data_IF_952307111345
#
_entry.id   IF_952307111345
#
_cell.length_a   1.000
_cell.length_b   1.000
_cell.length_c   1.000
_cell.angle_alpha   90.00
_cell.angle_beta   90.00
_cell.angle_gamma   90.00
#
_symmetry.space_group_name_H-M   'P 1'
#
loop_
_entity.id
_entity.type
_entity.pdbx_description
1 polymer ?
#
# COMPACT_ATOMS: atom_id res chain seq x y z
N UNK A 1 -0.48 -84.41 -30.98
CA UNK A 1 -0.06 -83.15 -30.82
C UNK A 1 -1.10 -82.01 -31.20
N UNK A 2 -1.51 -81.46 -31.02
CA UNK A 2 -2.47 -80.18 -31.76
C UNK A 2 -1.61 -78.99 -31.38
N UNK A 3 -1.26 -78.38 -32.26
CA UNK A 3 -0.66 -76.91 -32.45
C UNK A 3 -1.54 -75.86 -32.39
N UNK A 4 -1.67 -74.47 -31.92
CA UNK A 4 -2.54 -73.70 -31.39
C UNK A 4 -1.78 -72.75 -32.26
N UNK A 5 -1.93 -72.14 -33.05
CA UNK A 5 -1.71 -70.77 -33.74
C UNK A 5 -2.27 -69.73 -33.40
N UNK A 6 -1.83 -68.84 -32.61
CA UNK A 6 -1.91 -67.66 -31.98
C UNK A 6 -2.28 -66.91 -32.85
N UNK A 7 -3.00 -65.77 -33.59
CA UNK A 7 -3.25 -64.78 -33.93
C UNK A 7 -3.32 -63.68 -33.32
N UNK A 8 -2.28 -62.55 -33.20
CA UNK A 8 -2.19 -61.57 -32.45
C UNK A 8 -2.58 -60.42 -33.93
N UNK A 9 -4.01 -59.79 -33.17
CA UNK A 9 -4.41 -58.43 -33.80
C UNK A 9 -3.80 -57.52 -33.26
N UNK A 10 -3.20 -56.68 -34.42
CA UNK A 10 -2.56 -55.25 -33.58
C UNK A 10 -3.99 -54.56 -34.04
N UNK A 11 -4.27 -53.87 -32.92
CA UNK A 11 -5.41 -52.69 -32.90
C UNK A 11 -4.69 -51.48 -33.11
N UNK A 12 -4.56 -50.62 -34.43
CA UNK A 12 -3.80 -49.47 -34.47
C UNK A 12 -4.96 -48.75 -33.63
N UNK A 13 -4.72 -47.82 -32.85
CA UNK A 13 -6.10 -46.54 -31.55
C UNK A 13 -4.49 -45.79 -32.43
N UNK A 14 -5.68 -45.04 -33.16
CA UNK A 14 -5.38 -43.52 -33.92
C UNK A 14 -5.35 -42.42 -33.03
N UNK A 15 -4.67 -42.13 -32.19
CA UNK A 15 -4.78 -40.69 -31.40
C UNK A 15 -5.17 -39.61 -32.12
N UNK A 16 -6.50 -39.56 -32.12
CA UNK A 16 -6.71 -37.89 -33.19
C UNK A 16 -6.53 -36.67 -31.28
N UNK A 17 -5.53 -36.59 -31.93
CA UNK A 17 -4.95 -34.85 -30.81
C UNK A 17 -5.74 -33.91 -30.81
N UNK A 18 -7.24 -33.94 -30.17
CA UNK A 18 -8.28 -32.97 -30.04
C UNK A 18 -7.04 -31.92 -29.46
N UNK A 19 -6.72 -30.96 -30.40
CA UNK A 19 -6.20 -29.22 -30.21
C UNK A 19 -7.61 -28.81 -29.21
N UNK A 20 -7.45 -28.74 -28.19
CA UNK A 20 -8.29 -27.63 -27.20
C UNK A 20 -7.59 -26.83 -27.58
N UNK A 21 -8.60 -25.95 -28.03
CA UNK A 21 -8.73 -24.35 -28.31
C UNK A 21 -8.17 -23.91 -26.84
N UNK A 22 -7.61 -23.44 -26.64
CA UNK A 22 -7.04 -22.71 -25.34
C UNK A 22 -7.82 -21.52 -25.18
N UNK A 23 -8.55 -21.21 -24.05
CA UNK A 23 -9.51 -20.88 -24.01
C UNK A 23 -8.89 -19.15 -23.99
N UNK A 24 -9.46 -17.96 -24.70
CA UNK A 24 -8.86 -16.68 -25.49
C UNK A 24 -8.64 -15.98 -23.94
N UNK A 25 -7.40 -15.35 -23.89
CA UNK A 25 -7.34 -14.42 -22.65
C UNK A 25 -8.31 -13.44 -21.98
N UNK A 26 -8.54 -13.79 -20.85
CA UNK A 26 -9.71 -13.23 -20.37
C UNK A 26 -8.76 -11.78 -19.36
N UNK A 27 -9.80 -10.69 -19.96
CA UNK A 27 -9.54 -9.01 -18.83
C UNK A 27 -9.69 -9.41 -17.67
N UNK A 28 -8.69 -8.93 -16.88
CA UNK A 28 -8.05 -9.05 -15.18
C UNK A 28 -9.22 -8.29 -15.22
N UNK A 29 -9.95 -9.09 -13.89
CA UNK A 29 -10.93 -8.32 -12.89
C UNK A 29 -10.89 -7.30 -11.89
N UNK A 30 -9.28 -6.91 -12.22
CA UNK A 30 -8.58 -5.75 -11.00
C UNK A 30 -7.91 -5.14 -11.78
N UNK A 31 -7.88 -4.00 -11.89
CA UNK A 31 -6.60 -2.95 -11.95
C UNK A 31 -6.10 -2.22 -11.24
N UNK A 32 -4.72 -1.72 -11.25
CA UNK A 32 -4.03 -0.36 -10.24
C UNK A 32 -4.50 0.85 -10.59
N UNK A 33 -4.67 1.67 -9.20
CA UNK A 33 -4.43 2.83 -9.25
C UNK A 33 -2.80 3.44 -8.68
N UNK A 34 -3.12 4.13 -9.71
CA UNK A 34 -1.33 5.47 -8.83
C UNK A 34 -1.95 6.50 -8.26
N UNK A 35 -1.42 6.80 -7.05
CA UNK A 35 -2.03 8.08 -6.46
C UNK A 35 -0.41 8.98 -6.87
N UNK A 36 -1.10 10.11 -8.03
CA UNK A 36 0.73 10.64 -8.21
C UNK A 36 -0.05 12.27 -7.84
N UNK A 37 1.67 12.90 -7.71
CA UNK A 37 2.15 14.16 -8.22
C UNK A 37 2.67 14.55 -8.88
N UNK A 38 2.30 15.39 -9.91
CA UNK A 38 3.19 15.59 -11.13
C UNK A 38 3.14 17.28 -11.08
N UNK A 39 4.64 17.38 -11.45
CA UNK A 39 5.32 18.11 -11.41
C UNK A 39 5.68 18.33 -13.12
N UNK A 40 6.06 20.53 -13.05
CA UNK A 40 6.29 20.35 -14.39
C UNK A 40 7.02 21.65 -14.47
N UNK A 41 8.39 21.83 -14.88
CA UNK A 41 9.63 22.17 -14.95
C UNK A 41 9.01 24.13 -15.06
N UNK A 42 9.45 24.75 -14.07
CA UNK A 42 9.16 26.28 -14.27
C UNK A 42 10.03 27.10 -14.07
N UNK A 43 10.55 28.48 -13.97
CA UNK A 43 11.31 29.51 -14.12
C UNK A 43 11.83 29.67 -12.84
N UNK A 44 11.07 29.24 -11.42
CA UNK A 44 11.66 29.37 -10.42
C UNK A 44 11.74 27.53 -10.10
N UNK A 45 12.03 26.39 -10.07
CA UNK A 45 11.74 24.93 -10.29
C UNK A 45 10.69 24.53 -10.12
N UNK A 46 10.48 23.40 -9.71
CA UNK A 46 8.98 22.75 -9.93
C UNK A 46 7.87 23.40 -9.54
N UNK A 47 6.79 22.85 -10.48
CA UNK A 47 5.60 23.79 -10.15
C UNK A 47 4.43 22.47 -10.40
N UNK A 48 3.42 22.11 -8.95
CA UNK A 48 2.52 21.21 -9.09
C UNK A 48 1.66 21.44 -10.30
N UNK A 49 1.12 20.68 -10.17
CA UNK A 49 0.07 20.69 -11.32
C UNK A 49 -1.35 19.87 -11.15
N UNK A 50 -2.63 20.03 -11.41
CA UNK A 50 -3.56 19.06 -10.81
C UNK A 50 -3.23 17.27 -10.87
N UNK A 51 -3.65 17.15 -9.23
CA UNK A 51 -3.53 15.47 -9.02
C UNK A 51 -4.05 14.71 -10.18
N UNK A 52 -3.22 13.37 -10.14
CA UNK A 52 -3.53 12.40 -10.67
C UNK A 52 -4.28 10.96 -10.19
N UNK A 53 -5.16 10.74 -10.19
CA UNK A 53 -5.38 9.15 -10.64
C UNK A 53 -4.82 8.50 -11.62
N UNK A 54 -4.17 7.93 -11.43
CA UNK A 54 -3.03 7.02 -12.89
C UNK A 54 -3.75 5.39 -12.65
N UNK A 55 -4.41 5.12 -13.90
CA UNK A 55 -4.89 3.64 -13.59
C UNK A 55 -4.20 2.88 -15.03
N UNK A 56 -3.98 1.61 -14.42
CA UNK A 56 -3.74 0.75 -15.11
C UNK A 56 -4.43 -0.60 -15.39
N UNK A 57 -4.95 -1.17 -16.27
CA UNK A 57 -5.85 -2.33 -16.42
C UNK A 57 -5.12 -3.45 -17.51
N UNK A 58 -5.51 -4.52 -17.51
CA UNK A 58 -4.87 -5.34 -18.31
C UNK A 58 -6.34 -6.25 -19.09
N UNK A 59 -6.03 -6.14 -20.47
CA UNK A 59 -7.61 -6.81 -20.88
C UNK A 59 -7.27 -7.81 -21.62
N UNK A 60 -6.37 -8.99 -21.05
CA UNK A 60 -6.11 -10.48 -21.24
C UNK A 60 -5.13 -10.55 -22.06
N UNK A 61 -4.80 -9.25 -22.75
CA UNK A 61 -3.78 -9.54 -23.62
C UNK A 61 -2.34 -7.90 -23.52
N UNK A 62 -2.65 -7.03 -23.00
CA UNK A 62 -1.89 -5.86 -22.73
C UNK A 62 -2.32 -5.34 -21.75
N UNK A 63 -1.28 -4.46 -21.13
CA UNK A 63 -1.20 -3.43 -20.45
C UNK A 63 -1.75 -2.22 -20.65
N UNK A 64 -3.12 -1.44 -20.46
CA UNK A 64 -3.21 -0.17 -20.64
C UNK A 64 -2.91 1.26 -19.41
N UNK A 65 -2.71 2.21 -19.86
CA UNK A 65 -2.68 3.53 -18.83
C UNK A 65 -3.12 4.00 -19.16
N UNK A 66 -4.21 5.17 -18.51
CA UNK A 66 -5.04 6.14 -18.18
C UNK A 66 -5.17 7.03 -16.85
N UNK A 67 -5.24 8.20 -17.00
CA UNK A 67 -5.37 9.16 -15.50
C UNK A 67 -7.05 9.84 -15.93
N UNK A 68 -7.02 10.46 -14.69
CA UNK A 68 -8.31 11.16 -14.15
C UNK A 68 -7.43 12.46 -13.17
N UNK A 69 -7.85 13.71 -13.79
CA UNK A 69 -6.92 14.56 -13.09
C UNK A 69 -8.29 15.65 -12.32
N UNK A 70 -7.61 16.06 -11.04
CA UNK A 70 -8.24 16.28 -9.94
C UNK A 70 -7.69 18.03 -10.19
N UNK A 71 -8.86 19.34 -10.08
CA UNK A 71 -8.08 20.30 -10.32
C UNK A 71 -8.40 20.91 -8.95
N UNK A 72 -9.05 20.36 -8.24
CA UNK A 72 -9.18 20.90 -6.94
C UNK A 72 -8.24 20.22 -5.75
N UNK A 73 -7.17 19.26 -6.70
CA UNK A 73 -5.51 18.71 -5.53
C UNK A 73 -4.94 19.20 -5.99
N UNK A 74 -3.49 19.09 -5.35
CA UNK A 74 -2.00 19.21 -6.75
C UNK A 74 -1.46 17.94 -6.12
N UNK A 75 -2.01 16.99 -5.13
CA UNK A 75 -1.62 15.46 -5.08
C UNK A 75 -2.54 14.36 -4.71
N UNK A 76 -2.58 13.34 -4.77
CA UNK A 76 -3.05 12.80 -4.15
C UNK A 76 -2.43 11.73 -3.73
N UNK A 77 -2.16 11.38 -2.15
CA UNK A 77 -1.17 10.93 -1.71
C UNK A 77 -1.85 9.28 -1.43
N UNK A 78 -3.36 9.13 -0.96
CA UNK A 78 -3.36 7.52 -1.45
C UNK A 78 -4.99 8.15 -2.42
N UNK A 79 -5.46 6.10 -3.06
CA UNK A 79 -6.41 6.14 -3.36
C UNK A 79 -6.80 4.50 -3.23
N UNK A 80 -8.23 4.34 -2.94
CA UNK A 80 -8.35 2.79 -2.58
C UNK A 80 -10.30 2.37 -3.05
N UNK A 81 -10.07 1.57 -2.51
CA UNK A 81 -11.90 0.87 -2.52
C UNK A 81 -12.69 1.47 -1.72
N UNK A 82 -14.15 1.95 -1.95
CA UNK A 82 -14.62 2.29 -0.59
C UNK A 82 -15.87 1.44 -1.24
N UNK A 83 -16.53 0.20 -0.19
CA UNK A 83 -17.83 -0.02 -0.64
C UNK A 83 -18.52 -0.11 0.79
N UNK A 84 -19.16 1.10 0.58
CA UNK A 84 -19.58 0.69 2.47
C UNK A 84 -21.11 0.18 2.48
N UNK A 85 -21.45 0.13 3.32
CA UNK A 85 -22.87 -0.72 3.86
C UNK A 85 -24.34 -0.06 3.18
N UNK A 86 -23.46 1.35 3.05
CA UNK A 86 -25.01 2.18 2.63
C UNK A 86 -24.34 3.48 1.60
N UNK A 87 -24.76 3.20 0.66
CA UNK A 87 -24.67 4.26 -0.87
C UNK A 87 -23.84 3.35 -1.79
N UNK A 88 -23.30 3.96 -2.79
CA UNK A 88 -22.61 3.54 -3.97
C UNK A 88 -20.98 3.14 -3.75
N UNK A 89 -20.52 2.09 -3.97
CA UNK A 89 -19.14 2.03 -3.93
C UNK A 89 -18.23 2.76 -4.86
N UNK A 90 -17.13 3.18 -5.04
CA UNK A 90 -15.75 3.84 -5.77
C UNK A 90 -14.94 3.84 -5.28
N UNK A 91 -14.00 4.86 -5.66
CA UNK A 91 -12.82 4.79 -5.06
C UNK A 91 -12.69 6.44 -4.10
N UNK A 92 -12.20 6.11 -3.34
CA UNK A 92 -11.82 7.18 -2.34
C UNK A 92 -10.71 7.87 -3.02
N UNK A 93 -9.91 9.07 -2.62
CA UNK A 93 -9.02 9.60 -2.77
C UNK A 93 -8.59 10.97 -1.63
N UNK A 94 -7.18 10.88 -0.72
CA UNK A 94 -6.80 11.58 -0.08
C UNK A 94 -6.05 12.45 -0.83
N UNK A 95 -6.55 13.77 -0.95
CA UNK A 95 -5.95 14.84 -1.90
C UNK A 95 -6.15 15.84 -1.34
N UNK A 96 -6.00 17.35 -2.28
CA UNK A 96 -6.42 18.37 -1.95
C UNK A 96 -5.00 19.39 -2.01
N UNK A 97 -5.05 20.74 -2.21
CA UNK A 97 -4.48 22.20 -1.74
C UNK A 97 -4.65 22.28 0.20
N UNK A 98 -5.72 21.85 0.63
CA UNK A 98 -5.84 21.55 1.96
C UNK A 98 -6.54 19.91 1.98
N UNK A 99 -7.04 19.44 3.05
CA UNK A 99 -7.50 18.27 3.49
C UNK A 99 -8.75 17.92 2.73
N UNK A 100 -9.00 16.87 2.12
CA UNK A 100 -9.58 16.34 1.68
C UNK A 100 -10.09 15.05 0.71
N UNK A 101 -10.97 14.77 1.50
CA UNK A 101 -11.51 13.32 0.63
C UNK A 101 -12.96 13.12 -0.12
N UNK A 102 -12.59 12.50 -1.86
CA UNK A 102 -13.76 12.63 -2.31
C UNK A 102 -13.85 11.59 -2.49
N UNK A 103 -15.03 10.82 -3.15
CA UNK A 103 -15.53 9.75 -3.58
C UNK A 103 -15.87 9.80 -4.80
N UNK A 104 -15.20 9.02 -5.77
CA UNK A 104 -15.57 8.51 -7.38
C UNK A 104 -16.10 7.67 -7.91
N UNK A 105 -17.29 8.08 -8.48
CA UNK A 105 -18.54 6.63 -8.93
C UNK A 105 -17.44 5.74 -10.60
N UNK A 106 -17.83 5.21 -10.59
CA UNK A 106 -17.68 4.43 -12.39
C UNK A 106 -17.92 5.61 -13.35
N UNK A 107 -18.56 5.89 -12.95
CA UNK A 107 -18.81 7.30 -14.33
C UNK A 107 -18.26 8.23 -14.20
N UNK A 108 -17.48 8.30 -13.57
CA UNK A 108 -15.86 9.33 -13.67
C UNK A 108 -16.62 10.68 -12.91
N UNK A 109 -17.87 11.06 -12.08
CA UNK A 109 -18.54 12.04 -11.27
C UNK A 109 -18.04 11.21 -9.74
N UNK A 110 -17.82 12.42 -9.09
CA UNK A 110 -17.16 12.49 -7.65
C UNK A 110 -18.13 13.80 -6.89
N UNK A 111 -18.26 12.56 -5.73
CA UNK A 111 -18.97 13.08 -4.17
C UNK A 111 -17.78 13.78 -3.32
N UNK A 112 -17.47 15.27 -2.96
CA UNK A 112 -16.26 15.59 -1.63
C UNK A 112 -17.29 15.42 -0.34
N UNK A 113 -16.55 13.86 0.36
CA UNK A 113 -17.03 13.56 1.45
C UNK A 113 -16.75 14.18 3.01
N UNK A 114 -15.57 15.04 2.79
CA UNK A 114 -14.99 15.89 3.33
C UNK A 114 -14.36 17.23 3.10
N UNK A 115 -14.09 17.97 3.91
CA UNK A 115 -13.06 19.11 3.45
C UNK A 115 -12.49 19.94 4.33
N UNK A 116 -11.82 19.74 5.10
CA UNK A 116 -11.33 20.56 6.03
C UNK A 116 -10.08 21.54 6.01
N UNK A 117 -9.77 22.97 6.24
CA UNK A 117 -8.65 23.83 6.40
C UNK A 117 -8.29 24.12 7.28
N UNK A 118 -6.76 23.47 8.09
CA UNK A 118 -6.06 23.66 9.15
C UNK A 118 -5.42 24.65 9.76
N UNK A 119 -5.49 25.22 8.28
CA UNK A 119 -4.17 26.22 8.12
C UNK A 119 -2.88 25.78 7.84
N UNK A 120 -1.59 26.55 7.74
CA UNK A 120 -0.24 25.82 8.02
C UNK A 120 0.10 26.20 6.08
N UNK A 121 1.64 25.52 6.11
CA UNK A 121 1.56 25.93 5.12
C UNK A 121 1.69 24.59 3.95
N UNK A 122 0.76 23.33 4.59
CA UNK A 122 0.64 22.30 3.69
C UNK A 122 -1.00 21.75 4.49
N UNK A 123 -2.00 22.45 4.43
CA UNK A 123 -3.07 22.09 4.94
C UNK A 123 -4.13 20.95 4.44
N UNK A 124 -2.89 19.33 4.22
CA UNK A 124 -3.17 18.62 3.35
C UNK A 124 -3.42 16.99 4.05
N UNK A 125 -4.65 16.37 3.24
CA UNK A 125 -4.28 14.68 3.32
C UNK A 125 -2.55 14.65 3.32
N UNK A 126 -2.43 13.14 4.19
CA UNK A 126 -1.42 12.38 3.78
C UNK A 126 -1.67 11.06 3.65
N UNK A 127 -2.70 10.47 4.46
CA UNK A 127 -3.57 9.21 4.67
C UNK A 127 -4.60 8.96 5.04
N UNK A 128 -5.19 8.19 3.99
CA UNK A 128 -6.75 7.50 5.15
C UNK A 128 -6.64 5.91 4.69
N UNK A 129 -7.61 5.52 6.02
CA UNK A 129 -8.19 4.00 6.13
C UNK A 129 -9.37 3.89 6.10
N UNK A 130 -10.21 2.71 6.30
CA UNK A 130 -11.73 2.44 5.83
C UNK A 130 -11.66 1.54 6.65
N UNK A 131 -12.13 1.46 8.25
CA UNK A 131 -12.89 0.48 8.89
C UNK A 131 -14.30 1.03 10.02
N UNK A 132 -14.93 -0.40 10.81
CA UNK A 132 -16.16 0.03 11.60
C UNK A 132 -15.36 0.08 12.72
N UNK A 133 -14.90 1.73 13.09
CA UNK A 133 -13.91 2.08 14.03
C UNK A 133 -14.87 2.42 15.40
N UNK A 134 -15.94 2.17 15.38
CA UNK A 134 -16.79 2.65 16.55
C UNK A 134 -17.64 1.38 16.88
N UNK A 135 -18.07 0.28 15.68
CA UNK A 135 -18.42 -0.44 15.96
C UNK A 135 -20.01 -1.09 15.61
N UNK A 136 -20.66 0.16 14.83
CA UNK A 136 -21.83 0.40 14.46
C UNK A 136 -22.26 -0.58 13.55
N UNK A 137 -21.12 -1.06 12.82
CA UNK A 137 -21.44 -1.31 11.62
C UNK A 137 -21.67 -0.77 10.27
N UNK A 138 -21.09 0.45 10.52
CA UNK A 138 -20.42 1.20 9.28
C UNK A 138 -19.39 1.59 8.92
N UNK A 139 -19.22 1.95 7.82
CA UNK A 139 -17.60 2.10 7.44
C UNK A 139 -17.28 3.55 7.95
N UNK A 140 -16.56 3.33 8.21
CA UNK A 140 -15.79 5.31 8.62
C UNK A 140 -14.63 5.27 8.14
N UNK A 141 -14.04 6.58 7.84
CA UNK A 141 -12.98 6.85 7.28
C UNK A 141 -11.46 7.64 7.95
N UNK A 142 -10.52 6.74 8.87
CA UNK A 142 -9.56 7.54 9.09
C UNK A 142 -8.55 8.63 8.51
N UNK A 143 -8.77 9.34 8.70
CA UNK A 143 -7.61 10.51 8.12
C UNK A 143 -6.34 11.15 8.71
N UNK A 144 -5.89 11.21 7.93
CA UNK A 144 -4.17 11.81 8.12
C UNK A 144 -4.00 13.28 7.46
N UNK A 145 -3.39 13.91 8.30
CA UNK A 145 -3.12 15.27 7.63
C UNK A 145 -1.02 15.66 7.54
N UNK A 146 -1.30 16.38 6.93
CA UNK A 146 0.13 17.38 6.88
C UNK A 146 0.40 18.30 7.75
N UNK A 147 1.63 18.67 7.98
CA UNK A 147 2.19 19.82 8.50
C UNK A 147 0.99 20.38 10.35
N UNK A 148 -0.23 19.86 10.23
CA UNK A 148 -1.09 19.67 11.62
C UNK A 148 -1.28 18.99 12.27
N UNK A 149 -0.75 17.86 12.05
CA UNK A 149 -0.72 16.63 13.12
C UNK A 149 -2.02 16.41 13.24
N UNK A 150 -2.97 16.55 12.67
CA UNK A 150 -4.45 16.01 12.28
C UNK A 150 -5.06 14.44 12.52
N UNK A 151 -5.10 13.57 13.61
CA UNK A 151 -5.93 12.46 12.84
C UNK A 151 -7.71 12.71 13.40
N UNK A 152 -8.01 12.13 12.42
CA UNK A 152 -9.40 12.79 12.38
C UNK A 152 -10.24 11.82 11.83
N UNK A 153 -11.44 10.89 12.22
CA UNK A 153 -12.40 10.03 11.91
C UNK A 153 -13.70 10.59 11.45
N UNK A 154 -13.83 10.09 10.41
CA UNK A 154 -15.23 10.73 9.79
C UNK A 154 -16.28 9.17 9.74
N UNK A 155 -17.14 9.59 11.09
CA UNK A 155 -17.71 8.35 11.36
C UNK A 155 -19.25 7.84 10.82
N UNK A 156 -19.34 7.07 9.63
CA UNK A 156 -20.27 6.63 9.27
C UNK A 156 -21.84 6.69 9.30
N UNK A 157 -22.69 6.77 8.87
CA UNK A 157 -24.07 6.44 9.48
C UNK A 157 -25.05 5.70 8.41
N UNK A 158 -26.08 5.36 8.86
CA UNK A 158 -27.33 4.34 8.59
C UNK A 158 -27.55 5.37 7.10
N UNK A 159 -27.38 6.37 6.69
CA UNK A 159 -28.08 7.37 5.81
C UNK A 159 -26.85 7.01 4.88
N UNK A 160 -25.64 7.34 4.87
CA UNK A 160 -24.44 7.01 4.55
C UNK A 160 -23.76 8.88 4.54
N UNK A 161 -24.19 9.71 5.64
CA UNK A 161 -23.26 10.58 5.89
C UNK A 161 -22.30 10.52 6.57
N UNK A 162 -21.30 11.36 6.91
CA UNK A 162 -20.26 11.25 7.56
C UNK A 162 -19.90 12.50 8.92
N UNK A 163 -19.69 12.16 9.56
CA UNK A 163 -19.73 13.55 10.83
C UNK A 163 -17.96 13.12 11.20
N UNK A 164 -17.35 13.97 11.13
CA UNK A 164 -16.11 14.54 11.26
C UNK A 164 -15.60 14.57 13.21
N UNK A 165 -14.62 13.92 13.56
CA UNK A 165 -14.61 13.87 14.72
C UNK A 165 -12.16 13.74 14.87
N UNK A 166 -11.93 14.93 15.07
CA UNK A 166 -10.86 15.34 15.28
C UNK A 166 -10.40 14.63 16.96
N UNK A 167 -9.65 13.47 16.87
CA UNK A 167 -8.97 12.60 17.91
C UNK A 167 -7.69 13.43 18.14
N UNK A 168 -6.90 13.61 17.37
CA UNK A 168 -5.38 14.10 17.48
C UNK A 168 -5.30 15.24 16.91
N UNK A 169 -4.46 16.51 17.14
CA UNK A 169 -3.54 17.52 16.54
C UNK A 169 -2.66 17.85 17.52
N UNK A 170 -1.72 18.38 17.18
CA UNK A 170 -0.41 18.80 16.98
C UNK A 170 0.19 19.52 16.14
N UNK A 171 0.04 20.42 16.24
CA UNK A 171 0.76 21.53 14.90
C UNK A 171 2.55 21.44 14.99
N UNK A 172 2.86 21.81 13.64
CA UNK A 172 4.01 21.38 12.95
C UNK A 172 4.32 19.77 13.15
N UNK A 173 3.07 19.43 13.50
CA UNK A 173 3.31 17.70 12.96
C UNK A 173 2.93 17.27 12.12
N UNK A 174 4.30 16.44 11.41
CA UNK A 174 3.14 15.44 10.05
C UNK A 174 3.21 13.89 10.76
N UNK A 175 1.79 13.57 10.00
CA UNK A 175 1.29 12.17 10.61
C UNK A 175 1.30 11.91 9.10
N UNK A 176 2.51 11.03 8.56
CA UNK A 176 3.11 10.22 7.13
C UNK A 176 1.79 9.24 7.04
N UNK A 177 1.44 8.07 8.34
CA UNK A 177 1.05 7.18 7.37
C UNK A 177 -0.40 6.74 9.02
N UNK A 178 -1.37 5.99 8.51
CA UNK A 178 -2.77 5.54 9.81
C UNK A 178 -2.25 3.94 8.96
N UNK A 179 -2.59 3.27 9.67
CA UNK A 179 -3.20 2.22 10.14
C UNK A 179 -4.10 1.68 10.77
N UNK A 180 -5.33 0.48 10.49
CA UNK A 180 -5.84 0.19 11.22
C UNK A 180 -5.56 -1.49 11.47
N UNK A 181 -5.76 -1.78 12.84
CA UNK A 181 -5.78 -3.39 13.32
C UNK A 181 -5.95 -3.43 14.79
N UNK A 182 -5.75 -4.50 14.93
CA UNK A 182 -6.11 -5.33 15.90
C UNK A 182 -5.14 -5.80 16.89
N UNK A 183 -4.08 -5.39 17.50
CA UNK A 183 -2.85 -5.91 17.60
C UNK A 183 -3.27 -6.81 19.22
N UNK A 184 -4.16 -6.85 19.93
CA UNK A 184 -4.26 -7.37 21.10
C UNK A 184 -5.57 -7.99 21.22
N UNK A 185 -5.79 -8.33 19.72
CA UNK A 185 -7.26 -9.65 19.25
C UNK A 185 -8.37 -9.34 20.19
N UNK A 186 -8.72 -8.27 20.65
CA UNK A 186 -9.86 -8.13 21.57
C UNK A 186 -11.03 -8.08 20.57
N UNK A 187 -10.76 -7.45 19.35
CA UNK A 187 -11.92 -7.56 18.45
C UNK A 187 -12.63 -5.62 18.26
N UNK A 188 -11.53 -4.92 18.93
CA UNK A 188 -11.89 -3.56 18.77
C UNK A 188 -10.54 -2.90 17.95
N UNK A 189 -11.44 -2.17 16.97
CA UNK A 189 -10.53 -1.72 16.04
C UNK A 189 -9.39 -0.52 17.00
N UNK A 190 -8.11 -1.26 16.41
CA UNK A 190 -7.32 -0.13 17.13
C UNK A 190 -6.92 0.91 15.99
N UNK A 191 -6.42 2.16 15.89
CA UNK A 191 -5.70 3.06 15.10
C UNK A 191 -4.16 4.00 15.46
N UNK A 192 -3.49 3.42 13.91
CA UNK A 192 -1.69 3.43 14.43
C UNK A 192 -1.56 4.57 13.19
N UNK A 193 -0.77 5.70 14.20
CA UNK A 193 -0.04 6.59 13.78
C UNK A 193 1.19 7.26 13.58
N UNK A 194 1.60 7.69 12.43
CA UNK A 194 3.05 8.17 12.85
C UNK A 194 2.99 9.53 12.86
N UNK A 195 2.84 10.65 14.14
CA UNK A 195 3.29 11.38 14.09
C UNK A 195 4.84 11.91 14.44
N UNK A 196 5.26 12.62 13.47
CA UNK A 196 6.47 13.02 13.69
C UNK A 196 7.02 14.70 13.15
N UNK A 197 8.12 15.41 13.73
CA UNK A 197 8.73 16.49 12.98
C UNK A 197 9.22 16.37 11.28
N UNK A 198 8.70 16.88 10.46
CA UNK A 198 9.23 17.68 9.61
C UNK A 198 10.53 17.16 9.22
N UNK A 199 10.87 15.59 8.18
CA UNK A 199 11.40 14.81 7.79
C UNK A 199 12.59 16.06 7.57
N UNK A 200 13.76 15.77 7.73
CA UNK A 200 14.68 16.98 7.08
C UNK A 200 15.50 16.26 5.93
N UNK A 201 15.68 14.77 5.87
CA UNK A 201 16.22 14.19 4.94
C UNK A 201 17.85 14.32 4.79
N UNK A 202 18.56 14.74 5.46
CA UNK A 202 20.13 14.49 6.17
C UNK A 202 20.65 13.72 7.12
N UNK A 203 19.80 12.90 7.43
CA UNK A 203 20.07 11.50 8.70
C UNK A 203 20.37 12.49 10.08
N UNK A 204 20.15 13.74 10.06
CA UNK A 204 20.11 14.05 11.12
C UNK A 204 19.42 13.56 12.48
N UNK A 205 19.42 13.28 13.45
CA UNK A 205 18.55 12.51 14.45
C UNK A 205 17.02 13.75 14.68
N UNK A 206 16.23 13.12 14.87
CA UNK A 206 14.82 13.30 14.85
C UNK A 206 13.90 12.66 15.84
N UNK A 207 13.34 13.00 16.40
CA UNK A 207 12.57 11.63 17.38
C UNK A 207 11.52 11.08 16.34
N UNK A 208 11.21 9.95 16.70
CA UNK A 208 10.08 9.21 16.09
C UNK A 208 9.01 8.10 17.17
N UNK A 209 8.15 7.86 16.98
CA UNK A 209 7.44 7.19 17.28
C UNK A 209 6.27 6.48 16.74
N UNK A 210 5.69 5.75 17.16
CA UNK A 210 4.48 5.20 16.38
C UNK A 210 3.45 5.32 17.55
N UNK A 211 2.11 5.99 17.50
CA UNK A 211 0.93 6.35 18.48
C UNK A 211 0.01 4.90 18.41
N UNK A 212 -1.13 4.88 19.45
CA UNK A 212 -2.29 4.12 18.78
C UNK A 212 -3.29 5.01 19.42
N UNK A 213 -4.50 4.70 19.13
CA UNK A 213 -5.93 5.16 19.78
C UNK A 213 -7.18 4.40 19.44
N UNK A 214 -7.84 4.26 20.97
CA UNK A 214 -8.63 3.20 20.28
C UNK A 214 -10.06 3.58 20.66
N UNK A 215 -11.30 4.92 20.01
CA UNK A 215 -12.04 6.23 19.41
C UNK A 215 -13.03 4.39 20.00
N UNK A 216 -13.36 3.35 19.91
CA UNK A 216 -14.27 2.82 20.65
C UNK A 216 -14.48 2.22 22.20
N UNK A 217 -13.30 2.60 22.90
CA UNK A 217 -13.00 2.54 24.04
C UNK A 217 -12.76 4.12 24.92
N UNK A 218 -12.80 5.05 23.97
CA UNK A 218 -12.51 6.31 24.59
C UNK A 218 -10.88 6.53 24.97
N UNK A 219 -9.94 6.06 24.47
CA UNK A 219 -8.70 5.43 24.96
C UNK A 219 -8.13 6.92 23.70
N UNK A 220 -7.51 7.79 24.29
CA UNK A 220 -6.69 8.28 23.56
C UNK A 220 -5.02 7.85 22.95
N UNK A 221 -4.57 9.14 22.76
CA UNK A 221 -3.03 8.99 22.24
C UNK A 221 -2.29 7.99 23.53
N UNK A 222 -1.72 7.01 23.01
CA UNK A 222 -0.58 5.90 23.50
C UNK A 222 0.41 5.77 22.71
N UNK A 223 1.51 5.79 23.27
CA UNK A 223 2.88 5.07 22.51
C UNK A 223 3.20 4.05 22.66
N UNK A 224 3.12 3.41 20.99
CA UNK A 224 3.16 2.02 21.16
C UNK A 224 4.71 1.20 20.71
N UNK A 225 5.16 2.62 19.69
CA UNK A 225 7.00 2.82 19.55
C UNK A 225 7.29 4.05 19.76
N UNK A 226 8.80 3.76 20.33
CA UNK A 226 9.27 4.64 20.66
C UNK A 226 10.74 4.54 20.22
N UNK A 227 10.89 5.31 19.08
CA UNK A 227 12.13 5.35 18.45
C UNK A 227 12.88 5.95 18.65
N UNK A 228 13.24 6.69 20.02
CA UNK A 228 14.33 7.84 19.93
C UNK A 228 14.45 8.73 19.61
N UNK A 229 15.47 8.67 18.76
CA UNK A 229 15.85 10.00 17.53
C UNK A 229 15.91 9.63 16.34
N UNK A 230 15.13 8.71 16.08
CA UNK A 230 15.11 7.97 14.34
C UNK A 230 13.44 8.22 14.15
N UNK A 231 13.40 8.63 13.09
CA UNK A 231 12.40 8.82 12.17
C UNK A 231 11.81 7.49 11.92
N UNK A 232 10.58 7.36 11.65
CA UNK A 232 9.52 6.44 10.78
C UNK A 232 8.80 7.31 10.26
N UNK A 233 8.29 6.73 8.91
CA UNK A 233 7.20 7.30 8.20
C UNK A 233 6.48 6.20 7.99
N UNK A 234 6.96 4.88 7.62
CA UNK A 234 6.32 3.62 7.49
C UNK A 234 5.81 2.77 8.34
N UNK A 235 4.85 2.83 8.13
CA UNK A 235 4.25 1.31 9.56
C UNK A 235 3.12 0.32 8.61
N UNK A 236 3.32 -1.41 8.78
CA UNK A 236 2.08 -1.97 8.12
C UNK A 236 1.45 -3.17 9.92
N UNK A 237 0.60 -2.81 9.22
CA UNK A 237 -0.26 -3.15 10.12
C UNK A 237 -1.26 -4.46 10.05
N UNK A 238 -0.87 -5.77 10.38
CA UNK A 238 -1.48 -7.25 10.08
C UNK A 238 -0.88 -8.14 10.27
N UNK A 239 -1.69 -9.39 10.22
CA UNK A 239 -1.06 -10.85 10.54
C UNK A 239 -0.27 -11.36 9.50
N UNK A 240 1.03 -11.55 9.65
CA UNK A 240 1.70 -11.29 8.73
C UNK A 240 2.67 -12.87 8.89
N UNK A 241 2.50 -13.14 9.66
CA UNK A 241 2.79 -14.67 10.41
C UNK A 241 2.59 -15.96 10.10
N UNK A 242 0.96 -15.28 10.29
CA UNK A 242 0.04 -16.27 10.17
C UNK A 242 -0.60 -17.14 11.48
N UNK A 243 -0.42 -16.66 12.33
CA UNK A 243 -0.78 -16.40 13.92
C UNK A 243 -2.40 -16.41 14.01
N UNK A 244 -3.00 -15.30 13.89
CA UNK A 244 -3.96 -14.87 13.74
C UNK A 244 -4.20 -14.05 14.70
N UNK A 245 -2.92 -13.22 14.98
CA UNK A 245 -2.95 -11.77 15.56
C UNK A 245 -2.36 -10.48 14.69
N UNK A 246 -2.74 -9.37 14.59
CA UNK A 246 -1.59 -8.41 13.94
C UNK A 246 -0.87 -8.16 14.49
N UNK A 247 0.33 -7.70 13.90
CA UNK A 247 1.31 -7.64 14.56
C UNK A 247 1.67 -5.55 13.83
N UNK A 248 2.57 -5.04 14.39
CA UNK A 248 2.84 -3.85 13.78
C UNK A 248 4.53 -3.81 13.22
N UNK A 249 4.61 -3.63 12.08
CA UNK A 249 5.97 -3.34 11.55
C UNK A 249 6.12 -1.82 11.21
N UNK A 250 7.58 -1.78 11.84
CA UNK A 250 7.73 0.11 11.62
C UNK A 250 9.18 0.02 10.71
N UNK A 251 9.37 0.95 9.98
CA UNK A 251 10.36 1.13 8.86
C UNK A 251 11.11 2.62 9.57
N UNK A 252 12.36 1.94 10.60
CA UNK A 252 13.19 3.16 11.37
C UNK A 252 14.13 3.71 10.03
N UNK A 253 14.19 5.03 9.75
CA UNK A 253 14.85 5.70 9.01
C UNK A 253 16.92 5.37 9.52
N UNK A 254 17.22 5.81 8.60
CA UNK A 254 18.69 5.75 9.30
C UNK A 254 19.25 7.23 9.56
N UNK A 255 20.17 7.26 10.67
CA UNK A 255 20.58 8.51 10.83
C UNK A 255 22.26 8.30 11.09
N UNK A 256 22.59 9.37 10.49
CA UNK A 256 23.89 9.60 10.32
C UNK A 256 25.22 8.72 10.05
N UNK A 257 25.15 7.96 8.86
CA UNK A 257 25.90 6.67 8.66
C UNK A 257 25.14 5.66 9.21
N UNK A 258 24.30 5.28 10.28
CA UNK A 258 23.19 4.22 9.90
C UNK A 258 22.58 3.53 9.16
N UNK A 259 21.86 2.97 9.33
CA UNK A 259 21.33 1.67 8.60
C UNK A 259 19.84 1.58 8.77
N UNK A 260 18.42 1.51 7.77
CA UNK A 260 17.37 1.61 8.07
C UNK A 260 17.37 0.19 8.66
N UNK A 261 16.41 0.13 9.97
CA UNK A 261 16.11 -0.96 10.37
C UNK A 261 14.25 -1.10 10.46
N UNK A 262 13.51 -2.47 10.16
CA UNK A 262 12.25 -2.81 9.95
C UNK A 262 12.23 -3.20 11.68
N UNK A 263 11.50 -2.97 12.28
CA UNK A 263 11.25 -3.39 13.94
C UNK A 263 9.63 -3.90 13.92
N UNK A 264 9.51 -4.90 14.45
CA UNK A 264 8.50 -5.79 15.02
C UNK A 264 8.07 -5.23 16.75
N UNK A 265 6.92 -5.36 16.58
CA UNK A 265 5.90 -4.72 18.08
C UNK A 265 4.35 -5.48 18.06
N UNK A 266 4.54 -6.30 19.04
CA UNK A 266 3.11 -7.06 19.05
C UNK A 266 3.18 -6.38 20.59
N UNK A 267 1.67 -6.76 21.15
CA UNK A 267 0.66 -6.03 21.78
C UNK A 267 1.34 -6.06 23.04
N UNK A 268 2.24 -7.42 23.68
CA UNK A 268 2.96 -6.99 24.99
C UNK A 268 4.33 -6.45 24.56
N UNK A 269 4.74 -6.10 23.28
CA UNK A 269 5.97 -5.32 23.48
C UNK A 269 6.38 -4.22 23.88
N UNK A 270 7.49 -3.91 24.94
CA UNK A 270 7.51 -2.32 25.32
C UNK A 270 8.28 -1.64 24.57
N UNK A 271 7.58 -0.61 24.58
CA UNK A 271 7.66 0.56 23.27
C UNK A 271 8.98 0.80 22.83
N UNK A 272 9.94 0.80 24.03
CA UNK A 272 11.17 0.89 23.33
C UNK A 272 11.91 0.01 22.73
N UNK A 273 11.97 -1.28 22.94
CA UNK A 273 12.55 -2.66 22.88
C UNK A 273 11.45 -3.28 21.85
N UNK A 274 11.37 -2.91 20.71
CA UNK A 274 10.78 -3.26 19.01
C UNK A 274 11.78 -4.40 18.78
N UNK A 275 11.55 -6.04 18.45
CA UNK A 275 12.19 -6.83 17.69
C UNK A 275 12.23 -6.22 16.36
N UNK A 276 14.24 -6.28 16.07
CA UNK A 276 14.78 -6.18 15.50
C UNK A 276 14.73 -7.31 13.70
N UNK A 277 13.66 -7.27 12.93
CA UNK A 277 13.15 -7.98 12.04
C UNK A 277 14.58 -8.28 10.93
N UNK A 278 14.89 -6.97 10.28
CA UNK A 278 16.09 -6.88 9.48
C UNK A 278 16.84 -5.55 9.31
N UNK A 279 17.68 -5.33 8.90
CA UNK A 279 18.45 -3.84 8.30
C UNK A 279 19.27 -3.99 7.39
N UNK A 280 18.88 -2.52 5.96
CA UNK A 280 18.85 -2.32 4.95
C UNK A 280 19.93 -1.43 5.08
N UNK A 281 21.16 -1.66 4.23
CA UNK A 281 22.17 -0.46 3.97
C UNK A 281 21.56 0.07 2.89
N UNK A 282 20.89 1.49 3.43
CA UNK A 282 19.94 2.42 2.90
C UNK A 282 20.00 3.48 4.20
N UNK A 283 19.22 4.47 3.19
CA UNK A 283 18.95 5.64 4.39
C UNK A 283 17.21 5.73 4.76
N UNK A 284 16.18 5.51 3.82
CA UNK A 284 15.29 5.49 3.85
C UNK A 284 14.36 4.13 3.21
N UNK A 285 13.41 3.08 3.67
CA UNK A 285 12.15 2.86 3.12
C UNK A 285 11.27 3.25 3.65
N UNK A 286 10.36 3.35 2.72
CA UNK A 286 8.76 4.39 2.49
C UNK A 286 7.70 3.15 2.11
N UNK A 287 7.76 2.02 2.20
CA UNK A 287 6.93 1.20 1.39
C UNK A 287 7.14 -0.33 2.18
N UNK A 288 6.23 -0.82 3.20
CA UNK A 288 6.27 -2.63 3.33
C UNK A 288 5.09 -2.54 2.82
N UNK A 289 5.26 -3.86 2.31
CA UNK A 289 4.03 -4.88 1.74
C UNK A 289 4.46 -6.20 2.00
N UNK A 290 2.62 -6.70 2.96
CA UNK A 290 3.10 -8.28 2.89
C UNK A 290 2.02 -9.08 1.88
N UNK A 291 2.23 -10.08 1.67
CA UNK A 291 1.44 -10.89 0.36
C UNK A 291 2.66 -12.75 0.61
N UNK A 292 1.06 -13.51 -0.25
CA UNK A 292 2.13 -14.89 -0.83
C UNK A 292 2.40 -14.94 -1.70
N UNK A 293 3.75 -14.42 -1.89
CA UNK A 293 4.75 -14.69 -3.11
C UNK A 293 4.96 -16.22 -3.93
N UNK A 294 4.84 -16.90 -3.40
CA UNK A 294 4.77 -18.43 -3.78
C UNK A 294 3.74 -19.39 -3.45
N UNK A 295 3.04 -19.14 -2.92
CA UNK A 295 1.33 -19.89 -3.11
C UNK A 295 2.04 -20.75 -2.14
N UNK A 296 2.11 -21.08 -0.60
CA UNK A 296 2.82 -21.80 0.16
C UNK A 296 1.78 -21.63 1.36
N UNK A 297 1.00 -20.33 1.33
CA UNK A 297 0.31 -19.90 2.29
C UNK A 297 0.31 -18.94 3.45
N UNK A 298 2.01 -19.04 3.30
CA UNK A 298 2.80 -17.94 4.45
C UNK A 298 3.11 -16.83 3.74
N UNK A 299 3.40 -15.56 4.49
CA UNK A 299 2.95 -14.14 3.62
C UNK A 299 4.36 -13.82 3.89
N UNK A 300 4.95 -13.31 2.65
CA UNK A 300 6.34 -12.35 2.83
C UNK A 300 5.89 -11.45 2.99
N UNK A 301 7.94 -10.59 3.35
CA UNK A 301 7.28 -9.15 3.54
C UNK A 301 7.90 -8.43 2.66
N UNK A 302 7.86 -7.99 1.55
CA UNK A 302 8.38 -6.64 0.45
C UNK A 302 8.86 -5.27 1.33
N UNK A 303 10.17 -5.06 1.29
CA UNK A 303 10.37 -3.69 1.79
C UNK A 303 11.16 -2.43 0.20
N UNK A 304 10.37 -1.48 0.04
CA UNK A 304 10.57 -0.74 -1.11
C UNK A 304 11.48 0.40 -0.72
N UNK A 305 12.90 -0.31 -1.15
CA UNK A 305 14.18 1.31 -0.25
C UNK A 305 14.31 2.37 -1.12
N UNK A 306 14.66 3.41 -0.51
CA UNK A 306 14.81 4.55 -2.10
C UNK A 306 16.51 4.39 -2.99
N UNK A 307 17.33 3.45 -2.39
CA UNK A 307 18.44 3.47 -3.60
C UNK A 307 18.91 2.21 -3.48
N UNK A 308 18.42 1.49 -2.53
CA UNK A 308 19.87 -0.54 -1.91
C UNK A 308 18.56 -1.07 -3.04
N UNK A 309 17.17 -1.00 -3.39
CA UNK A 309 16.08 -1.43 -4.35
C UNK A 309 15.37 -2.36 -3.87
N UNK A 310 14.80 -3.56 -4.17
CA UNK A 310 13.55 -4.12 -3.26
C UNK A 310 14.19 -5.42 -2.72
N UNK A 311 13.47 -5.63 -1.58
CA UNK A 311 14.26 -6.92 -1.02
C UNK A 311 12.99 -7.51 -0.23
N UNK A 312 12.74 -8.74 -0.78
CA UNK A 312 12.33 -9.73 0.08
C UNK A 312 12.26 -10.02 1.68
N UNK A 313 11.79 -10.22 2.53
CA UNK A 313 11.74 -10.60 3.81
C UNK A 313 11.13 -11.52 3.89
N UNK A 314 11.45 -12.84 4.65
CA UNK A 314 10.78 -14.38 4.83
C UNK A 314 11.04 -14.56 6.23
N UNK A 315 9.76 -14.69 7.17
CA UNK A 315 10.08 -14.94 8.16
C UNK A 315 10.73 -16.42 8.34
N UNK A 316 11.40 -16.41 9.46
CA UNK A 316 11.50 -17.52 9.71
C UNK A 316 10.65 -19.03 11.06
N UNK A 317 11.53 -19.97 11.47
CA UNK A 317 10.61 -20.68 12.22
C UNK A 317 10.06 -19.56 13.76
N UNK A 318 10.78 -18.84 14.39
CA UNK A 318 10.45 -17.72 15.20
C UNK A 318 10.06 -16.37 14.55
N UNK A 319 9.45 -16.15 14.53
CA UNK A 319 8.90 -14.90 13.53
C UNK A 319 9.54 -13.47 14.11
N UNK A 320 9.81 -13.48 15.49
CA UNK A 320 9.98 -12.64 16.46
C UNK A 320 11.77 -12.24 16.36
N UNK A 321 12.14 -13.17 15.23
CA UNK A 321 13.76 -13.30 15.34
C UNK A 321 14.30 -12.72 14.36
N UNK A 322 15.44 -11.97 13.43
CA UNK A 322 15.67 -11.63 12.34
C UNK A 322 15.51 -12.75 11.22
N UNK A 323 14.62 -11.96 10.14
CA UNK A 323 14.27 -12.57 9.31
C UNK A 323 15.33 -12.38 8.16
N UNK A 324 15.51 -13.46 7.07
CA UNK A 324 15.80 -13.74 6.38
C UNK A 324 15.92 -12.87 4.73
N UNK A 325 16.59 -12.52 4.35
CA UNK A 325 16.22 -11.16 3.53
C UNK A 325 16.99 -11.69 1.98
N UNK A 326 16.55 -11.14 0.68
CA UNK A 326 16.47 -11.85 -0.68
C UNK A 326 16.07 -10.40 -1.51
N UNK A 327 17.75 -10.40 -2.14
CA UNK A 327 17.13 -8.88 -3.23
C UNK A 327 16.48 -9.70 -4.55
N UNK A 328 15.28 -8.58 -4.53
CA UNK A 328 14.45 -8.61 -5.62
C UNK A 328 14.92 -8.37 -7.04
N UNK A 329 15.03 -7.05 -6.92
CA UNK A 329 15.37 -5.83 -7.75
C UNK A 329 16.55 -4.57 -6.87
N UNK A 330 18.00 -4.55 -7.44
CA UNK A 330 18.91 -3.97 -6.94
C UNK A 330 18.75 -2.22 -7.90
N UNK A 331 18.26 -2.35 -8.95
CA UNK A 331 17.83 -1.11 -9.98
C UNK A 331 16.89 -0.83 -9.49
N UNK A 332 15.81 -1.41 -8.84
CA UNK A 332 14.84 -0.18 -8.85
C UNK A 332 14.80 0.63 -7.43
N UNK A 333 13.97 2.26 -7.61
CA UNK A 333 14.75 3.00 -6.68
C UNK A 333 13.65 4.13 -6.65
N UNK A 334 13.47 5.06 -5.80
CA UNK A 334 12.31 6.01 -5.89
C UNK A 334 12.81 6.73 -4.55
N UNK A 335 12.59 8.04 -4.72
CA UNK A 335 11.81 8.88 -3.25
C UNK A 335 10.60 8.22 -2.19
N UNK A 336 9.82 8.00 -3.23
CA UNK A 336 8.50 7.15 -2.40
C UNK A 336 8.87 5.58 -2.50
N UNK A 337 9.16 5.00 -4.17
CA UNK A 337 9.28 3.68 -4.00
C UNK A 337 7.75 2.82 -3.65
N UNK A 338 6.38 3.37 -4.51
CA UNK A 338 5.49 3.06 -3.99
C UNK A 338 4.91 1.41 -4.39
N UNK A 339 4.76 0.66 -3.35
CA UNK A 339 4.84 -1.12 -3.89
C UNK A 339 3.55 -1.65 -3.15
N UNK A 340 3.06 -2.46 -3.80
CA UNK A 340 2.46 -3.10 -3.37
C UNK A 340 2.23 -5.03 -3.80
N UNK A 341 1.98 -6.12 -2.55
CA UNK A 341 1.77 -7.73 -3.02
C UNK A 341 0.02 -7.47 -3.05
N UNK A 342 -0.38 -7.66 -4.42
CA UNK A 342 -1.78 -8.29 -4.44
C UNK A 342 -1.82 -9.25 -5.08
N UNK A 343 -2.77 -10.38 -5.53
CA UNK A 343 -3.09 -11.06 -6.39
C UNK A 343 -3.97 -10.07 -7.40
N UNK A 344 -3.86 -9.52 -8.85
CA UNK A 344 -4.30 -9.29 -9.29
C UNK A 344 -5.10 -9.99 -10.24
N UNK A 345 -4.29 -10.94 -10.80
CA UNK A 345 -5.03 -11.77 -11.75
C UNK A 345 -5.84 -12.89 -10.98
N UNK A 346 -5.82 -13.29 -10.02
CA UNK A 346 -7.07 -14.42 -9.34
C UNK A 346 -6.38 -15.79 -9.21
N UNK A 347 -5.14 -15.82 -9.07
CA UNK A 347 -4.66 -16.93 -9.58
C UNK A 347 -4.11 -17.59 -7.90
N UNK A 348 -4.73 -16.75 -6.98
CA UNK A 348 -4.00 -16.91 -5.38
C UNK A 348 -2.55 -16.70 -5.25
N UNK A 349 -2.09 -16.34 -5.66
CA UNK A 349 -0.33 -15.54 -5.63
C UNK A 349 -0.44 -14.05 -6.02
N UNK A 350 0.29 -13.73 -4.96
CA UNK A 350 0.60 -12.44 -5.23
C UNK A 350 1.48 -11.79 -5.68
N UNK A 351 1.33 -10.82 -6.68
CA UNK A 351 2.59 -10.44 -7.52
C UNK A 351 3.04 -9.19 -6.93
N UNK A 352 4.01 -8.54 -6.81
CA UNK A 352 4.88 -7.47 -6.31
C UNK A 352 4.32 -6.06 -7.51
N UNK A 353 3.61 -5.10 -7.22
CA UNK A 353 3.62 -3.89 -8.38
C UNK A 353 4.31 -2.67 -7.59
N UNK A 354 5.07 -2.20 -8.43
CA UNK A 354 6.03 -1.34 -8.00
C UNK A 354 6.33 0.19 -8.82
N UNK A 355 6.08 1.28 -8.58
CA UNK A 355 6.54 2.62 -8.75
C UNK A 355 7.80 2.85 -8.82
N UNK A 356 8.72 2.54 -9.85
CA UNK A 356 10.52 2.78 -9.89
C UNK A 356 10.20 4.58 -10.62
N UNK A 357 10.20 5.33 -9.05
CA UNK A 357 10.02 6.56 -10.00
C UNK A 357 11.30 7.23 -10.37
N UNK A 358 12.63 6.63 -10.06
CA UNK A 358 13.66 7.04 -10.10
C UNK A 358 14.44 6.81 -12.03
N UNK A 359 13.32 5.98 -12.61
CA UNK A 359 13.09 5.60 -14.04
C UNK A 359 11.85 6.03 -14.73
N UNK A 360 10.95 6.62 -14.28
CA UNK A 360 9.56 6.42 -14.23
C UNK A 360 8.61 5.39 -14.82
N UNK A 361 9.23 4.57 -13.98
CA UNK A 361 8.69 2.99 -14.76
C UNK A 361 7.21 2.52 -13.92
N UNK A 362 6.54 2.08 -13.87
CA UNK A 362 5.54 1.38 -13.07
C UNK A 362 6.02 -0.51 -13.22
N UNK A 363 6.30 -1.30 -12.95
CA UNK A 363 6.57 -2.40 -12.71
C UNK A 363 5.91 -3.44 -12.01
N UNK A 364 5.85 -4.79 -12.62
CA UNK A 364 5.44 -6.07 -11.75
C UNK A 364 6.38 -6.85 -11.93
N UNK A 365 6.68 -7.70 -10.93
CA UNK A 365 7.19 -8.91 -10.32
C UNK A 365 6.33 -10.03 -10.13
N UNK A 366 6.86 -11.25 -10.75
CA UNK A 366 5.95 -12.50 -10.65
C UNK A 366 7.07 -13.21 -10.20
N UNK A 367 6.75 -14.39 -8.99
CA UNK A 367 8.01 -15.48 -8.84
C UNK A 367 8.02 -16.44 -9.80
N UNK A 368 9.10 -16.63 -10.42
CA UNK A 368 8.95 -18.15 -11.59
C UNK A 368 10.02 -19.22 -10.71
N UNK A 369 9.85 -20.34 -10.49
CA UNK A 369 10.76 -21.14 -10.32
C UNK A 369 11.64 -20.73 -8.51
N UNK A 370 10.81 -19.95 -7.78
CA UNK A 370 11.41 -18.99 -6.72
C UNK A 370 12.24 -18.25 -7.31
N UNK A 371 12.34 -17.62 -8.58
CA UNK A 371 12.80 -16.40 -8.75
C UNK A 371 11.86 -15.19 -9.24
N UNK A 372 12.46 -13.85 -8.68
CA UNK A 372 11.47 -12.60 -9.45
C UNK A 372 11.88 -12.21 -10.75
N UNK A 373 10.79 -12.41 -11.20
CA UNK A 373 10.88 -11.75 -12.64
C UNK A 373 9.86 -10.75 -13.24
N UNK A 374 10.58 -9.41 -13.67
CA UNK A 374 9.79 -8.45 -14.10
C UNK A 374 9.84 -7.88 -15.19
N UNK A 375 8.05 -7.39 -15.41
CA UNK A 375 7.35 -6.97 -16.36
C UNK A 375 7.41 -5.82 -16.55
N UNK A 376 7.89 -4.85 -17.41
CA UNK A 376 7.32 -3.41 -17.64
C UNK A 376 5.98 -3.26 -18.11
N UNK A 377 5.15 -2.28 -17.59
CA UNK A 377 3.65 -1.88 -17.38
C UNK A 377 3.55 -0.89 -17.73
N UNK A 378 4.27 0.11 -17.58
CA UNK A 378 4.09 1.63 -18.14
C UNK A 378 5.75 2.54 -17.94
N UNK A 379 5.88 3.30 -18.38
CA UNK A 379 6.78 4.41 -18.63
C UNK A 379 6.06 5.51 -18.82
N UNK A 380 6.25 6.50 -17.81
CA UNK A 380 6.21 8.02 -17.87
C UNK A 380 6.77 8.71 -19.04
N UNK A 381 5.86 9.56 -20.06
CA UNK A 381 6.67 10.38 -20.74
C UNK A 381 7.74 11.04 -20.35
N UNK A 382 8.74 11.47 -21.41
CA UNK A 382 9.83 12.13 -20.82
C UNK A 382 9.45 13.82 -20.37
N UNK A 383 9.82 13.88 -19.30
CA UNK A 383 9.65 15.47 -19.20
C UNK A 383 8.96 15.54 -17.91
N UNK A 384 7.88 14.56 -18.02
CA UNK A 384 6.81 14.29 -16.71
C UNK A 384 7.91 14.17 -15.61
N UNK A 385 8.36 15.26 -14.42
CA UNK A 385 8.33 14.46 -13.04
C UNK A 385 7.16 14.53 -12.21
N UNK A 386 7.23 13.41 -11.50
CA UNK A 386 6.46 12.95 -10.45
C UNK A 386 6.85 12.27 -9.18
N UNK A 387 5.83 11.80 -8.24
CA UNK A 387 5.86 10.86 -7.14
C UNK A 387 5.24 10.23 -7.37
N UNK A 388 5.03 8.55 -7.58
CA UNK A 388 3.99 7.46 -7.31
C UNK A 388 3.92 7.74 -5.98
N UNK A 389 2.76 8.60 -5.25
CA UNK A 389 2.81 8.29 -3.17
C UNK A 389 1.94 7.17 -3.04
N UNK A 390 1.17 6.48 -4.10
CA UNK A 390 0.94 4.85 -3.65
C UNK A 390 0.42 4.11 -4.54
N UNK A 391 0.39 2.75 -4.87
CA UNK A 391 -0.31 1.84 -5.54
C UNK A 391 -1.52 1.16 -5.06
N UNK A 392 -3.25 0.64 -5.75
CA UNK A 392 -3.82 0.09 -4.69
C UNK A 392 -4.05 -0.79 -5.87
N UNK A 393 -4.64 -1.99 -5.57
CA UNK A 393 -5.68 -2.81 -6.41
C UNK A 393 -7.11 -2.16 -6.48
N UNK A 394 -7.91 -2.64 -7.27
CA UNK A 394 -9.04 -2.43 -7.81
C UNK A 394 -9.83 -2.86 -8.49
N UNK A 395 -11.18 -3.52 -8.44
CA UNK A 395 -12.05 -3.91 -9.23
C UNK A 395 -12.19 -3.19 -10.22
N UNK A 396 -11.91 -3.02 -11.62
CA UNK A 396 -12.59 -2.63 -12.88
C UNK A 396 -13.21 -2.21 -12.96
N UNK A 397 -14.62 -2.54 -12.25
CA UNK A 397 -16.13 -1.86 -12.09
C UNK A 397 -15.99 -1.00 -11.81
N UNK A 398 -15.28 -0.73 -10.47
CA UNK A 398 -15.19 0.53 -9.63
C UNK A 398 -14.35 1.75 -10.32
N UNK A 399 -13.58 1.52 -10.81
CA UNK A 399 -12.74 2.57 -11.25
C UNK A 399 -13.31 3.19 -11.78
N UNK A 400 -13.05 4.98 -11.90
CA UNK A 400 -13.75 5.77 -12.77
C UNK A 400 -13.70 5.70 -14.34
N UNK A 401 -14.90 5.97 -14.71
CA UNK A 401 -14.39 6.14 -16.39
C UNK A 401 -13.83 7.27 -17.12
N UNK A 402 -13.66 7.54 -18.27
CA UNK A 402 -13.63 9.09 -18.58
C UNK A 402 -14.43 9.98 -18.85
#
# INVERSE_FOLDING_TARGET
>A
MRRYSILIVLSMIAMLGSCANEPAPQPMANGLLLSLAVLESGPSGPVPQPARLGIITNDGTAWSYRYIEDPDSNVFHKAMVFAPEVGEAGILTAGGTKAMVKLWSPDGSFRTLWEEDFGGKFSRMRDLEVADIDGDGFSDIVVATHDQGVVEVLYGDSQGNFTPVEIDAEPNTFVHEVEVGDLNSDGVPEIYATPSLPNKLDGTPQPGFVTRYVPALDEGRTVVADLGDRHAKEILVGDVDGDGTDELYVSVEAVAGGRVEILRFDADTDPAEGMLITSLDDTLTRFLTAGDVDGDGSKEMVAAANKSGLWLLKPGQDPRAEWSIESIDRNSGGFEHAAILTDLDGDGIDELYVANDDDGEINRYVWVDGEPQRELLYTHPEGLSGFTWNIMPAPVSLIPGE
#
